data_IF_530989202378
#
_entry.id   IF_530989202378
#
_cell.length_a   1.000
_cell.length_b   1.000
_cell.length_c   1.000
_cell.angle_alpha   90.00
_cell.angle_beta   90.00
_cell.angle_gamma   90.00
#
_symmetry.space_group_name_H-M   'P 1'
#
loop_
_entity.id
_entity.type
_entity.pdbx_description
1 polymer ?
#
# COMPACT_ATOMS: atom_id res chain seq x y z
N UNK A 1 8.04 -10.32 19.49
CA UNK A 1 6.98 -10.45 18.40
C UNK A 1 7.92 -9.43 17.58
N UNK A 2 7.51 -9.93 16.14
CA UNK A 2 7.97 -8.98 14.70
C UNK A 2 6.57 -7.86 14.72
N UNK A 3 6.79 -6.89 14.22
CA UNK A 3 5.04 -5.94 13.55
C UNK A 3 5.54 -6.28 12.08
N UNK A 4 4.67 -6.81 11.81
CA UNK A 4 5.15 -6.96 9.82
C UNK A 4 3.79 -5.70 9.36
N UNK A 5 4.02 -5.56 7.63
CA UNK A 5 3.22 -4.56 7.31
C UNK A 5 3.34 -5.63 5.87
N UNK A 6 1.98 -5.48 4.79
CA UNK A 6 1.99 -5.40 3.77
C UNK A 6 1.96 -4.32 2.90
N UNK A 7 2.86 -4.03 2.11
CA UNK A 7 2.95 -2.53 1.43
C UNK A 7 2.71 -3.04 -0.31
N UNK A 8 2.02 -2.09 -0.79
CA UNK A 8 1.88 -1.51 -1.92
C UNK A 8 2.99 -0.34 -2.71
N UNK A 9 3.98 -0.38 -3.47
CA UNK A 9 4.43 0.38 -4.18
C UNK A 9 4.30 0.99 -5.43
N UNK A 10 3.88 2.03 -5.93
CA UNK A 10 3.16 2.76 -7.25
C UNK A 10 3.50 3.70 -7.72
N UNK A 11 3.75 4.02 -9.10
CA UNK A 11 4.47 5.50 -9.49
C UNK A 11 4.72 5.86 -10.69
N UNK A 12 4.93 6.80 -11.08
CA UNK A 12 5.43 7.23 -12.50
C UNK A 12 6.41 8.06 -12.44
N UNK A 13 8.03 8.13 -12.90
CA UNK A 13 8.16 8.87 -13.12
C UNK A 13 9.39 9.21 -11.76
N UNK A 14 9.69 10.44 -11.00
CA UNK A 14 9.95 10.63 -9.70
C UNK A 14 9.34 10.39 -8.73
N UNK A 15 7.68 10.69 -8.95
CA UNK A 15 7.35 10.08 -7.67
C UNK A 15 6.43 8.35 -7.93
N UNK A 16 7.32 8.10 -6.39
CA UNK A 16 6.36 7.11 -5.77
C UNK A 16 5.69 7.40 -4.70
N UNK A 17 4.96 6.51 -4.86
CA UNK A 17 3.93 6.48 -3.78
C UNK A 17 4.15 4.82 -3.23
N UNK A 18 4.09 5.17 -1.42
CA UNK A 18 4.37 3.73 -0.98
C UNK A 18 2.59 3.68 0.09
N UNK A 19 1.91 2.98 -0.08
CA UNK A 19 0.87 1.99 0.89
C UNK A 19 0.93 1.36 1.37
N UNK A 20 0.34 1.49 2.61
CA UNK A 20 0.30 0.59 3.41
C UNK A 20 -1.38 -0.89 3.42
N UNK A 21 -0.97 -1.95 2.90
CA UNK A 21 -2.62 -3.07 2.69
C UNK A 21 -2.77 -3.32 3.56
N UNK A 22 -1.77 -3.66 4.90
CA UNK A 22 -2.09 -3.93 6.39
C UNK A 22 -0.94 -4.25 6.76
N UNK A 23 -1.09 -3.57 8.42
CA UNK A 23 0.08 -3.82 9.18
C UNK A 23 -0.19 -4.17 10.72
N UNK A 24 0.41 -4.46 11.65
CA UNK A 24 0.36 -5.18 12.91
C UNK A 24 0.07 -6.51 12.54
N UNK A 25 0.83 -7.18 12.15
CA UNK A 25 0.94 -8.41 11.63
C UNK A 25 2.10 -9.24 12.72
N UNK A 26 1.49 -10.18 13.32
CA UNK A 26 2.72 -10.94 14.55
C UNK A 26 3.78 -11.96 14.03
N UNK A 27 3.86 -11.79 12.76
CA UNK A 27 4.78 -12.98 12.32
C UNK A 27 4.84 -12.83 10.98
N UNK A 28 6.12 -13.07 10.36
CA UNK A 28 6.27 -13.44 9.05
C UNK A 28 5.60 -13.97 8.06
N UNK A 29 4.96 -15.11 8.54
CA UNK A 29 4.36 -16.30 7.71
C UNK A 29 2.88 -15.48 7.63
N UNK A 30 2.59 -14.97 8.78
CA UNK A 30 1.18 -14.13 8.45
C UNK A 30 0.99 -12.91 7.62
N UNK A 31 1.89 -12.25 7.11
CA UNK A 31 2.39 -11.23 6.80
C UNK A 31 2.02 -11.62 4.98
N UNK A 32 2.79 -13.02 4.76
CA UNK A 32 2.57 -13.45 3.74
C UNK A 32 1.82 -14.66 3.09
N UNK A 33 0.94 -14.46 4.33
CA UNK A 33 -0.28 -14.99 3.93
C UNK A 33 -1.40 -14.02 3.47
N UNK A 34 -0.88 -13.18 4.14
CA UNK A 34 -1.60 -11.97 3.71
C UNK A 34 -1.56 -10.99 2.43
N UNK A 35 -0.19 -10.76 1.84
CA UNK A 35 0.53 -10.74 0.90
C UNK A 35 -0.18 -11.57 -0.31
N UNK A 36 0.03 -12.79 -0.30
CA UNK A 36 -0.94 -13.18 -1.31
C UNK A 36 -2.31 -13.73 -1.34
N UNK A 37 -2.87 -13.36 -0.18
CA UNK A 37 -4.52 -12.80 -0.09
C UNK A 37 -4.11 -11.88 -1.10
N UNK A 38 -4.08 -10.64 -0.95
CA UNK A 38 -4.15 -9.40 -1.53
C UNK A 38 -3.75 -9.45 -3.17
N UNK A 39 -2.38 -10.35 -3.71
CA UNK A 39 -2.08 -10.41 -4.81
C UNK A 39 -3.53 -10.49 -5.69
N UNK A 40 -4.62 -11.29 -5.44
CA UNK A 40 -5.67 -10.97 -6.15
C UNK A 40 -6.80 -10.08 -6.07
N UNK A 41 -6.67 -9.29 -5.20
CA UNK A 41 -7.99 -8.26 -4.78
C UNK A 41 -7.17 -7.41 -4.43
N UNK A 42 -5.99 -6.79 -4.55
CA UNK A 42 -5.91 -5.48 -4.25
C UNK A 42 -6.10 -4.43 -5.74
N UNK A 43 -6.68 -3.44 -5.22
CA UNK A 43 -7.25 -2.53 -6.15
C UNK A 43 -6.61 -1.15 -5.64
N UNK A 44 -5.99 -0.10 -6.72
CA UNK A 44 -5.87 1.16 -5.71
C UNK A 44 -6.40 1.70 -6.12
N UNK A 45 -6.62 2.73 -5.01
CA UNK A 45 -7.96 3.88 -4.91
C UNK A 45 -8.16 4.58 -5.86
N UNK A 46 -7.68 4.91 -6.84
CA UNK A 46 -8.04 5.50 -8.41
C UNK A 46 -8.99 4.13 -8.94
N UNK A 47 -10.41 4.44 -8.63
CA UNK A 47 -11.22 3.23 -9.23
C UNK A 47 -10.78 2.68 -10.07
N UNK A 48 -10.27 2.13 -10.65
CA UNK A 48 -9.88 0.92 -12.26
C UNK A 48 -11.11 -0.04 -11.61
N UNK A 49 -11.76 0.14 -13.00
CA UNK A 49 -12.69 -0.91 -13.52
C UNK A 49 -11.46 -2.17 -14.04
N UNK A 50 -11.10 -3.07 -13.01
CA UNK A 50 -10.43 -4.08 -13.53
C UNK A 50 -10.79 -5.09 -15.00
N UNK A 51 -10.33 -5.33 -15.78
CA UNK A 51 -10.83 -6.38 -16.73
C UNK A 51 -9.72 -6.99 -16.96
N UNK A 52 -8.73 -7.17 -16.30
CA UNK A 52 -7.55 -8.58 -16.83
C UNK A 52 -6.67 -7.74 -15.63
N UNK A 53 -6.01 -8.58 -15.11
CA UNK A 53 -4.69 -8.23 -14.44
C UNK A 53 -3.39 -9.98 -14.46
N UNK A 54 -2.09 -8.78 -14.50
CA UNK A 54 -1.27 -10.44 -14.26
C UNK A 54 -0.72 -9.92 -12.68
N UNK A 55 -0.01 -11.54 -12.27
CA UNK A 55 0.69 -11.48 -10.96
C UNK A 55 2.20 -12.33 -11.82
N UNK A 56 3.17 -11.00 -11.60
CA UNK A 56 4.70 -11.42 -11.64
C UNK A 56 5.35 -11.78 -10.52
N UNK A 57 6.14 -12.84 -9.98
CA UNK A 57 7.04 -12.99 -8.91
C UNK A 57 8.50 -12.68 -9.51
N UNK A 58 9.01 -11.73 -8.54
CA UNK A 58 10.68 -11.66 -8.62
C UNK A 58 11.71 -12.63 -7.93
N UNK A 59 12.09 -12.85 -8.58
CA UNK A 59 13.08 -14.22 -8.39
C UNK A 59 13.82 -14.47 -7.62
N UNK A 60 13.72 -13.82 -6.96
CA UNK A 60 14.96 -13.31 -5.82
C UNK A 60 14.34 -13.59 -4.36
N UNK A 61 12.80 -13.27 -4.30
CA UNK A 61 11.86 -12.07 -2.77
C UNK A 61 10.41 -12.91 -3.29
N UNK A 62 9.97 -12.64 -1.66
CA UNK A 62 8.39 -12.19 -2.13
C UNK A 62 7.62 -11.34 -2.47
N UNK A 63 8.25 -11.28 -3.39
CA UNK A 63 7.91 -9.44 -3.94
C UNK A 63 7.19 -9.84 -5.34
N UNK A 64 6.08 -9.63 -5.71
CA UNK A 64 5.28 -9.59 -6.72
C UNK A 64 4.74 -7.87 -7.28
N UNK A 65 5.06 -8.11 -9.06
CA UNK A 65 4.52 -7.06 -9.71
C UNK A 65 3.15 -7.35 -9.90
N UNK A 66 2.24 -6.65 -9.73
CA UNK A 66 0.59 -6.99 -10.22
C UNK A 66 0.36 -5.73 -11.42
N UNK A 67 -0.01 -6.29 -12.66
CA UNK A 67 -0.50 -5.21 -13.65
C UNK A 67 -1.78 -5.53 -13.93
N UNK A 68 -2.39 -4.41 -13.27
CA UNK A 68 -3.85 -4.80 -13.37
C UNK A 68 -4.63 -3.90 -14.87
N UNK A 69 -4.86 -4.47 -15.77
CA UNK A 69 -5.52 -3.56 -16.90
C UNK A 69 -7.15 -2.74 -17.01
N UNK A 70 -7.22 -2.25 -17.00
CA UNK A 70 -9.24 -1.63 -16.69
C UNK A 70 -9.60 -0.97 -18.22
N UNK A 71 -10.54 -0.43 -18.39
CA UNK A 71 -10.94 -0.25 -19.67
C UNK A 71 -9.93 0.87 -20.47
N UNK A 72 -9.31 1.94 -20.28
CA UNK A 72 -8.75 2.84 -20.42
C UNK A 72 -7.29 3.18 -19.84
N UNK A 73 -7.56 2.54 -19.10
CA UNK A 73 -5.83 2.71 -17.95
C UNK A 73 -5.63 1.44 -17.89
N UNK A 74 -3.93 1.45 -17.26
CA UNK A 74 -2.79 0.13 -16.87
C UNK A 74 -2.63 0.54 -15.86
N UNK A 75 -2.41 0.35 -14.64
CA UNK A 75 -2.34 0.31 -13.31
C UNK A 75 -1.33 -1.36 -12.81
N UNK A 76 0.05 -0.38 -12.57
CA UNK A 76 1.35 -1.25 -12.13
C UNK A 76 1.88 -1.04 -10.36
N UNK A 77 1.67 -2.08 -10.04
CA UNK A 77 2.04 -1.61 -8.33
C UNK A 77 3.13 -3.07 -7.66
N UNK A 78 3.76 -2.67 -6.98
CA UNK A 78 4.76 -3.93 -6.54
C UNK A 78 3.83 -4.28 -5.18
N UNK A 79 4.15 -5.60 -4.85
CA UNK A 79 3.34 -5.91 -3.47
C UNK A 79 4.54 -6.76 -2.94
N UNK A 80 4.97 -6.39 -1.78
CA UNK A 80 5.88 -6.83 -0.50
C UNK A 80 5.74 -6.65 0.88
N UNK A 81 5.98 -7.66 1.55
CA UNK A 81 6.22 -7.34 2.95
C UNK A 81 7.15 -6.58 3.55
N UNK A 82 7.13 -6.15 4.82
CA UNK A 82 8.41 -4.91 5.48
C UNK A 82 8.03 -5.42 6.95
N UNK A 83 9.06 -5.24 7.31
CA UNK A 83 9.40 -5.15 8.73
C UNK A 83 9.13 -3.83 9.78
N UNK A 84 8.92 -3.85 10.76
CA UNK A 84 9.08 -2.53 11.68
C UNK A 84 10.21 -2.91 12.33
N UNK A 85 11.33 -2.43 12.03
CA UNK A 85 12.27 -2.65 12.64
C UNK A 85 12.73 -1.67 13.54
N UNK A 86 11.84 -0.66 13.90
CA UNK A 86 12.02 0.82 14.62
C UNK A 86 11.08 1.59 14.86
N UNK A 87 10.15 1.83 16.26
CA UNK A 87 9.45 3.01 16.32
C UNK A 87 9.75 3.95 16.95
N UNK A 88 9.26 5.24 17.38
CA UNK A 88 9.17 5.96 18.25
C UNK A 88 9.13 5.72 19.90
N UNK A 89 10.30 6.35 20.58
CA UNK A 89 10.26 5.72 21.48
C UNK A 89 9.34 6.62 22.86
N UNK A 90 8.60 7.92 22.20
CA UNK A 90 7.73 8.38 22.46
C UNK A 90 6.44 7.75 21.85
N UNK A 91 5.87 7.48 23.11
CA UNK A 91 4.16 6.55 22.58
C UNK A 91 3.21 7.44 22.42
N UNK A 92 3.19 8.81 22.77
CA UNK A 92 2.41 9.60 22.13
C UNK A 92 2.51 9.88 20.72
N UNK A 93 3.87 10.10 20.09
CA UNK A 93 4.20 9.92 19.26
C UNK A 93 3.96 8.89 17.56
N UNK A 94 4.24 7.75 18.49
CA UNK A 94 3.74 6.43 18.15
C UNK A 94 2.35 5.84 17.84
N UNK A 95 1.73 6.74 18.97
CA UNK A 95 0.10 6.12 19.51
C UNK A 95 -0.70 7.49 17.82
N UNK A 96 -0.65 8.33 17.78
CA UNK A 96 -0.36 9.31 16.70
C UNK A 96 0.02 8.59 15.17
N UNK A 97 1.09 8.09 15.17
CA UNK A 97 1.35 7.36 13.68
C UNK A 97 0.26 6.25 13.40
N UNK A 98 0.31 5.31 14.52
CA UNK A 98 -0.71 4.28 14.05
C UNK A 98 -1.83 4.68 14.16
N UNK A 99 -2.77 6.25 14.60
CA UNK A 99 -4.19 6.23 14.60
C UNK A 99 -4.32 7.07 12.98
N UNK A 100 -2.94 7.65 12.58
CA UNK A 100 -3.31 8.16 11.53
C UNK A 100 -3.52 7.16 10.31
N UNK A 101 -2.69 6.14 10.68
CA UNK A 101 -2.59 4.43 9.85
C UNK A 101 -4.34 3.95 9.90
N UNK A 102 -4.59 4.15 10.88
CA UNK A 102 -5.95 3.24 11.24
C UNK A 102 -7.65 4.23 10.39
N UNK A 103 -6.85 5.76 10.50
CA UNK A 103 -8.25 6.58 9.93
C UNK A 103 -7.84 6.46 8.58
N UNK A 104 -6.14 6.01 7.76
CA UNK A 104 -6.32 5.98 6.83
C UNK A 104 -6.92 5.03 5.97
N UNK A 105 -7.01 4.26 6.93
CA UNK A 105 -7.29 2.52 6.15
C UNK A 105 -8.80 2.61 6.67
N UNK A 106 -9.81 3.68 7.45
CA UNK A 106 -11.22 3.47 7.99
C UNK A 106 -11.68 4.77 6.50
N UNK A 107 -10.68 5.53 6.46
CA UNK A 107 -11.57 7.03 5.85
C UNK A 107 -10.76 7.13 4.19
N UNK A 108 -11.90 6.54 3.40
CA UNK A 108 -11.95 6.41 1.87
C UNK A 108 -12.81 7.74 2.23
N UNK A 109 -11.49 8.64 1.56
CA UNK A 109 -11.86 10.29 1.73
C UNK A 109 -10.87 11.38 1.68
N UNK A 110 -10.54 12.14 0.61
CA UNK A 110 -9.59 13.23 0.83
C UNK A 110 -8.14 12.89 0.95
N UNK A 111 -7.35 13.12 -0.16
CA UNK A 111 -5.84 13.49 -0.35
C UNK A 111 -5.79 14.65 -0.05
N UNK A 112 -5.13 15.48 -0.20
CA UNK A 112 -4.92 16.74 -0.03
C UNK A 112 -5.22 18.11 -0.88
N UNK A 113 -6.34 18.59 -0.78
CA UNK A 113 -6.98 19.42 -1.56
C UNK A 113 -5.71 20.49 -1.92
N UNK A 114 -5.22 20.39 -3.32
CA UNK A 114 -4.17 20.98 -3.74
C UNK A 114 -5.11 22.29 -3.82
N UNK A 115 -5.13 23.34 -2.99
CA UNK A 115 -5.99 24.78 -3.29
C UNK A 115 -5.26 25.46 -3.86
N UNK A 116 -5.79 25.58 -5.17
CA UNK A 116 -5.18 26.29 -6.29
C UNK A 116 -5.70 27.41 -6.01
N UNK A 117 -5.21 28.99 -5.15
CA UNK A 117 -6.21 30.00 -5.48
C UNK A 117 -6.60 30.64 -6.61
N UNK A 118 -8.12 31.57 -6.97
CA UNK A 118 -7.98 31.64 -7.89
C UNK A 118 -7.19 32.68 -8.39
N UNK A 119 -6.67 33.10 -9.15
CA UNK A 119 -5.75 34.16 -10.13
C UNK A 119 -6.96 35.34 -10.60
N UNK A 120 -6.62 36.33 -10.09
CA UNK A 120 -7.30 37.28 -10.44
C UNK A 120 -6.82 38.12 -11.97
#
# INVERSE_FOLDING_TARGET
>A
MGNWAVVSQYGFGEAYVTEFVCSGLETKEQALAKLRAVLRTYLPRKSIRERWRHVYRFTDQETYLVVIKGATSTFECTLRVAELISDSPDSTVAARARARWEDRRAGGGDGPQDRTPPGR
#
